data_IF_338907647515
#
_entry.id   IF_338907647515
#
_cell.length_a   1.000
_cell.length_b   1.000
_cell.length_c   1.000
_cell.angle_alpha   90.00
_cell.angle_beta   90.00
_cell.angle_gamma   90.00
#
_symmetry.space_group_name_H-M   'P 1'
#
loop_
_entity.id
_entity.type
_entity.pdbx_description
1 polymer ?
#
# COMPACT_ATOMS: atom_id res chain seq x y z
N UNK A 1 6.86 31.58 -16.74
CA UNK A 1 5.54 30.47 -15.85
C UNK A 1 5.06 29.70 -16.85
N UNK A 2 4.66 28.10 -16.66
CA UNK A 2 3.95 27.17 -17.77
C UNK A 2 2.71 27.42 -17.69
N UNK A 3 2.27 26.71 -18.57
CA UNK A 3 0.36 26.44 -18.64
C UNK A 3 0.40 25.20 -18.20
N UNK A 4 -0.54 24.31 -17.68
CA UNK A 4 -1.24 23.09 -17.54
C UNK A 4 -0.21 22.30 -18.09
N UNK A 5 -0.50 22.28 -19.53
CA UNK A 5 -0.58 21.09 -20.33
C UNK A 5 0.75 21.57 -20.76
N UNK A 6 1.91 22.49 -20.54
CA UNK A 6 3.21 22.52 -20.15
C UNK A 6 3.99 21.97 -19.28
N UNK A 7 3.22 22.15 -17.89
CA UNK A 7 4.04 21.46 -17.30
C UNK A 7 3.43 20.31 -16.97
N UNK A 8 2.92 19.46 -17.27
CA UNK A 8 2.60 18.27 -17.27
C UNK A 8 3.43 17.01 -18.32
N UNK A 9 3.80 18.37 -19.55
CA UNK A 9 4.04 17.33 -20.57
C UNK A 9 6.12 17.82 -20.42
N UNK A 10 6.15 18.41 -19.39
CA UNK A 10 8.20 18.68 -19.07
C UNK A 10 8.40 18.97 -17.41
N UNK A 11 7.91 19.06 -16.80
CA UNK A 11 8.34 18.82 -15.37
C UNK A 11 7.84 17.47 -15.14
N UNK A 12 8.85 17.38 -13.83
CA UNK A 12 8.89 16.16 -13.00
C UNK A 12 7.01 15.82 -12.31
N UNK A 13 7.40 14.41 -12.10
CA UNK A 13 5.75 13.96 -11.41
C UNK A 13 5.98 13.03 -10.06
N UNK A 14 4.77 12.43 -9.75
CA UNK A 14 5.58 11.41 -8.82
C UNK A 14 5.83 10.35 -9.78
N UNK A 15 6.60 9.55 -8.77
CA UNK A 15 7.72 8.28 -9.39
C UNK A 15 6.67 7.71 -9.68
N UNK A 16 6.77 6.80 -10.83
CA UNK A 16 5.76 5.64 -11.42
C UNK A 16 6.51 4.27 -10.87
N UNK A 17 5.71 3.15 -10.36
CA UNK A 17 6.50 2.13 -9.79
C UNK A 17 5.54 1.17 -10.51
N UNK A 18 6.31 0.37 -10.42
CA UNK A 18 6.09 -1.29 -11.13
C UNK A 18 6.34 -2.39 -10.15
N UNK A 19 6.61 -3.14 -9.53
CA UNK A 19 6.80 -4.54 -8.95
C UNK A 19 6.38 -5.86 -8.57
N UNK A 20 7.42 -6.74 -8.50
CA UNK A 20 7.20 -8.27 -8.63
C UNK A 20 6.79 -8.50 -6.72
N UNK A 21 5.77 -9.59 -6.13
CA UNK A 21 6.12 -10.16 -5.49
C UNK A 21 5.52 -11.44 -5.10
N UNK A 22 5.98 -12.24 -4.16
CA UNK A 22 5.26 -13.17 -3.79
C UNK A 22 4.90 -13.04 -2.10
N UNK A 23 3.74 -14.04 -1.71
CA UNK A 23 3.18 -13.89 -0.41
C UNK A 23 2.52 -14.94 0.20
N UNK A 24 2.97 -15.21 1.17
CA UNK A 24 2.69 -16.96 1.81
C UNK A 24 1.71 -16.63 3.17
N UNK A 25 0.80 -17.13 3.33
CA UNK A 25 -0.07 -16.94 4.10
C UNK A 25 -0.67 -17.97 4.62
N UNK A 26 -1.41 -18.72 6.08
CA UNK A 26 -1.69 -19.74 6.51
C UNK A 26 -2.95 -19.74 5.91
N UNK A 27 -3.81 -21.11 6.66
CA UNK A 27 -4.94 -21.17 5.89
C UNK A 27 -6.21 -20.16 6.92
N UNK A 28 -5.63 -19.47 7.79
CA UNK A 28 -6.46 -18.28 8.37
C UNK A 28 -6.56 -17.04 7.85
N UNK A 29 -5.40 -16.83 6.72
CA UNK A 29 -5.06 -14.92 6.39
C UNK A 29 -4.18 -14.60 7.00
N UNK A 30 -3.44 -15.01 7.90
CA UNK A 30 -2.61 -14.65 8.73
C UNK A 30 -0.81 -14.78 7.75
N UNK A 31 -0.74 -13.67 7.67
CA UNK A 31 0.70 -13.49 6.16
C UNK A 31 2.13 -14.13 7.06
N UNK A 32 2.74 -15.18 6.38
CA UNK A 32 4.12 -15.80 7.00
C UNK A 32 5.10 -14.85 6.17
N UNK A 33 4.98 -14.71 5.30
CA UNK A 33 6.42 -14.40 4.73
C UNK A 33 5.87 -13.41 3.14
N UNK A 34 7.06 -12.30 2.74
CA UNK A 34 6.59 -11.40 2.14
C UNK A 34 7.84 -11.03 0.99
N UNK A 35 7.68 -11.44 -0.15
CA UNK A 35 8.63 -11.06 -0.91
C UNK A 35 8.47 -9.88 -2.34
N UNK A 36 9.29 -8.64 -1.90
CA UNK A 36 9.30 -7.69 -3.22
C UNK A 36 9.64 -7.41 -3.42
N UNK A 37 10.27 -7.20 -4.69
CA UNK A 37 10.97 -5.98 -5.58
C UNK A 37 10.52 -4.77 -6.34
N UNK A 38 10.67 -3.62 -5.90
CA UNK A 38 10.45 -2.50 -6.17
C UNK A 38 10.92 -2.00 -7.33
N UNK A 39 10.47 -1.40 -8.46
CA UNK A 39 11.04 -0.85 -9.60
C UNK A 39 10.59 0.71 -9.51
N UNK A 40 11.51 1.46 -9.38
CA UNK A 40 10.77 2.89 -9.58
C UNK A 40 11.58 3.55 -10.82
N UNK A 41 10.50 4.11 -11.53
CA UNK A 41 10.71 5.37 -12.54
C UNK A 41 11.63 6.71 -12.00
N UNK A 42 12.56 6.64 -12.37
CA UNK A 42 13.60 7.95 -11.80
C UNK A 42 13.56 8.94 -12.44
N UNK A 43 13.30 8.84 -14.35
CA UNK A 43 13.49 9.76 -15.19
C UNK A 43 14.68 9.69 -15.48
N UNK A 44 15.41 11.12 -16.40
CA UNK A 44 16.66 10.98 -17.26
C UNK A 44 18.02 11.17 -16.26
N UNK A 45 17.70 11.65 -15.16
CA UNK A 45 18.67 11.62 -13.87
C UNK A 45 18.03 11.47 -12.17
N UNK A 46 18.61 11.04 -11.23
CA UNK A 46 18.37 10.32 -10.51
C UNK A 46 17.82 11.65 -9.14
N UNK A 47 17.89 12.72 -9.25
CA UNK A 47 17.33 13.63 -8.39
C UNK A 47 16.99 13.21 -7.18
N UNK A 48 16.01 13.81 -6.31
CA UNK A 48 15.82 13.08 -5.19
C UNK A 48 14.73 11.59 -5.65
N UNK A 49 14.82 10.51 -6.35
CA UNK A 49 14.99 9.76 -6.34
C UNK A 49 14.99 8.87 -5.42
N UNK A 50 16.41 8.80 -5.13
CA UNK A 50 16.72 7.55 -4.01
C UNK A 50 15.75 8.01 -2.71
N UNK A 51 15.90 9.05 -2.34
CA UNK A 51 15.21 9.29 -0.97
C UNK A 51 13.93 8.79 -1.08
N UNK A 52 13.09 9.11 -2.10
CA UNK A 52 11.88 8.20 -2.12
C UNK A 52 11.63 7.08 -2.16
N UNK A 53 13.01 6.44 -3.22
CA UNK A 53 12.97 5.01 -3.10
C UNK A 53 13.04 4.52 -1.70
N UNK A 54 14.29 4.92 -0.77
CA UNK A 54 14.13 4.98 0.22
C UNK A 54 13.03 4.34 1.23
N UNK A 55 11.93 5.82 1.14
CA UNK A 55 10.95 6.01 1.93
C UNK A 55 10.12 4.79 1.30
N UNK A 56 9.28 4.71 0.26
CA UNK A 56 8.85 3.24 -0.29
C UNK A 56 9.33 1.77 0.59
N UNK A 57 10.78 1.57 0.01
CA UNK A 57 11.48 0.49 1.09
C UNK A 57 10.76 0.41 2.27
N UNK A 58 10.95 1.48 3.09
CA UNK A 58 10.32 1.32 4.41
C UNK A 58 9.13 0.90 4.71
N UNK A 59 8.28 1.19 4.07
CA UNK A 59 6.65 0.98 4.15
C UNK A 59 6.30 0.24 3.45
N UNK A 60 6.84 -0.44 2.69
CA UNK A 60 6.38 -1.96 2.05
C UNK A 60 5.78 -2.93 2.60
N UNK A 61 5.57 -3.02 4.19
CA UNK A 61 4.67 -3.49 4.90
C UNK A 61 3.41 -3.03 5.42
N UNK A 62 3.21 -1.67 5.25
CA UNK A 62 2.34 -0.72 5.65
C UNK A 62 2.28 -0.95 7.01
N UNK A 63 0.85 -0.87 7.08
CA UNK A 63 0.56 -1.20 8.97
C UNK A 63 0.25 -2.58 9.44
N UNK A 64 1.12 -3.40 8.51
CA UNK A 64 0.38 -4.60 8.90
C UNK A 64 1.80 -5.28 9.31
N UNK A 65 1.80 -6.16 10.50
CA UNK A 65 2.40 -7.60 10.55
C UNK A 65 2.94 -8.46 9.46
N UNK A 66 4.62 -8.47 9.56
CA UNK A 66 4.87 -9.59 8.47
C UNK A 66 6.11 -9.97 9.07
N UNK A 67 6.01 -11.10 9.65
CA UNK A 67 7.01 -11.65 10.47
C UNK A 67 8.09 -12.32 9.63
N UNK A 68 8.67 -12.59 8.46
CA UNK A 68 9.58 -12.38 7.54
C UNK A 68 9.56 -11.60 6.03
N UNK A 69 10.05 -11.02 5.96
CA UNK A 69 10.29 -9.63 4.90
C UNK A 69 11.57 -9.64 3.89
N UNK A 70 11.17 -9.99 2.76
CA UNK A 70 12.35 -9.37 1.93
C UNK A 70 12.39 -8.30 1.03
N UNK A 71 12.81 -7.24 0.90
CA UNK A 71 12.32 -6.39 -0.19
C UNK A 71 13.66 -5.91 -0.38
N UNK A 72 13.77 -5.78 -2.09
CA UNK A 72 14.31 -5.50 -3.18
C UNK A 72 13.82 -4.27 -3.75
N UNK A 73 15.10 -2.98 -4.35
CA UNK A 73 14.49 -1.78 -4.36
C UNK A 73 15.24 -1.62 -5.64
N UNK A 74 15.01 -0.54 -6.48
CA UNK A 74 15.85 -0.20 -7.72
C UNK A 74 15.35 1.00 -8.56
N UNK A 75 15.87 2.02 -8.97
CA UNK A 75 15.58 3.54 -9.43
C UNK A 75 16.32 2.95 -10.74
N UNK A 76 15.48 3.06 -11.26
CA UNK A 76 15.58 2.96 -12.90
C UNK A 76 15.72 3.93 -14.12
N UNK A 77 16.80 4.51 -14.44
CA UNK A 77 17.12 5.79 -15.25
C UNK A 77 15.88 5.55 -16.05
N UNK A 78 15.28 6.43 -17.14
CA UNK A 78 14.18 6.43 -17.78
C UNK A 78 14.70 7.68 -19.03
N UNK A 79 14.25 7.56 -20.14
CA UNK A 79 14.08 8.81 -21.35
C UNK A 79 12.67 10.14 -21.01
N UNK A 80 12.55 10.21 -19.26
CA UNK A 80 11.24 10.96 -19.33
C UNK A 80 11.94 12.44 -18.49
N UNK A 81 11.31 13.46 -18.18
CA UNK A 81 11.86 14.37 -17.17
C UNK A 81 12.18 13.94 -15.69
N UNK A 82 12.71 14.11 -15.07
CA UNK A 82 12.97 13.69 -13.76
C UNK A 82 12.03 13.46 -12.88
N UNK A 83 11.29 12.57 -12.28
CA UNK A 83 10.62 12.45 -11.53
C UNK A 83 10.80 13.04 -10.04
N UNK A 84 9.86 13.76 -9.49
CA UNK A 84 10.23 14.46 -8.34
C UNK A 84 9.24 14.21 -6.77
N UNK A 85 9.86 14.73 -5.56
CA UNK A 85 8.91 14.21 -4.30
C UNK A 85 7.26 15.15 -5.04
N UNK A 86 6.80 14.20 -4.02
CA UNK A 86 5.26 14.17 -4.18
C UNK A 86 4.55 13.58 -2.95
N UNK A 87 3.18 14.60 -2.76
CA UNK A 87 2.88 13.96 -1.19
C UNK A 87 2.62 12.90 -0.98
N UNK A 88 3.38 12.29 0.14
CA UNK A 88 3.22 10.63 0.51
C UNK A 88 4.18 10.33 0.29
N UNK A 89 5.13 10.99 -0.64
CA UNK A 89 7.04 10.70 -1.03
C UNK A 89 7.25 9.41 -0.88
N UNK A 90 6.93 8.33 -1.61
CA UNK A 90 7.31 6.88 -2.14
C UNK A 90 6.70 5.88 -0.62
N UNK A 91 5.64 6.29 0.15
CA UNK A 91 4.11 5.49 0.69
C UNK A 91 3.16 4.95 0.26
N UNK A 92 2.91 5.87 -0.81
CA UNK A 92 1.50 5.45 -1.61
C UNK A 92 2.21 4.16 -2.31
N UNK A 93 3.27 4.39 -2.99
CA UNK A 93 3.87 3.27 -3.87
C UNK A 93 3.83 2.05 -3.18
N UNK A 94 4.49 1.97 -2.14
CA UNK A 94 5.01 0.96 -1.05
C UNK A 94 3.94 -0.18 -0.60
N UNK A 95 3.01 1.01 0.00
CA UNK A 95 1.65 0.34 0.40
C UNK A 95 0.58 -0.14 -0.56
N UNK A 96 0.55 0.58 -1.91
CA UNK A 96 -0.38 -0.10 -2.99
C UNK A 96 0.51 -1.77 -3.18
N UNK A 97 1.67 -1.65 -2.93
CA UNK A 97 2.57 -2.94 -3.18
C UNK A 97 1.46 -4.02 -2.61
N UNK A 98 1.72 -3.82 -0.98
CA UNK A 98 1.03 -4.35 -0.28
C UNK A 98 -0.12 -4.51 -0.47
N UNK A 99 -1.07 -4.06 -0.76
CA UNK A 99 -2.79 -3.90 -0.59
C UNK A 99 -3.19 -4.51 -1.71
N UNK A 100 -1.92 -4.65 -2.62
CA UNK A 100 -2.65 -5.54 -3.92
C UNK A 100 -2.76 -6.85 -3.64
N UNK A 101 -1.63 -7.07 -2.94
CA UNK A 101 -0.89 -9.05 -2.40
C UNK A 101 -2.16 -9.22 -1.50
N UNK A 102 -2.19 -8.51 -1.12
CA UNK A 102 -3.77 -8.62 0.32
C UNK A 102 -4.69 -8.81 -1.11
N UNK A 103 -5.26 -7.87 -1.72
CA UNK A 103 -6.45 -8.30 -2.43
C UNK A 103 -6.11 -9.63 -2.80
N UNK A 104 -5.26 -9.96 -3.68
CA UNK A 104 -5.10 -11.56 -4.46
C UNK A 104 -5.11 -12.52 -3.40
N UNK A 105 -5.04 -12.62 -1.97
CA UNK A 105 -4.65 -13.36 -0.82
C UNK A 105 -6.68 -13.72 -0.68
N UNK A 106 -6.82 -12.37 -0.91
CA UNK A 106 -8.64 -12.60 -0.45
C UNK A 106 -9.19 -13.04 -1.66
N UNK A 107 -9.19 -12.53 -3.17
CA UNK A 107 -9.73 -13.09 -3.81
C UNK A 107 -9.72 -14.76 -3.77
N UNK A 108 -8.15 -15.34 -3.64
CA UNK A 108 -8.07 -16.85 -3.51
C UNK A 108 -8.64 -17.40 -2.09
N UNK A 109 -8.49 -16.52 -1.30
CA UNK A 109 -9.41 -17.20 -0.32
C UNK A 109 -10.82 -17.24 -0.20
N UNK A 110 -11.25 -16.39 -1.10
CA UNK A 110 -13.04 -16.09 -1.39
C UNK A 110 -13.53 -15.35 -0.21
N UNK A 111 -12.42 -14.42 0.42
CA UNK A 111 -13.07 -13.75 1.68
C UNK A 111 -12.84 -12.13 1.24
N UNK A 112 -13.29 -11.38 2.38
CA UNK A 112 -13.42 -10.09 1.66
C UNK A 112 -11.83 -9.59 2.72
N UNK A 113 -11.53 -8.20 1.37
CA UNK A 113 -9.75 -8.39 2.02
C UNK A 113 -9.54 -7.53 3.30
N UNK A 114 -11.07 -6.40 3.69
CA UNK A 114 -10.93 -5.98 5.21
C UNK A 114 -10.89 -6.79 6.18
N UNK A 115 -11.05 -8.42 5.87
CA UNK A 115 -10.97 -9.54 7.19
C UNK A 115 -9.20 -9.86 7.13
N UNK A 116 -8.50 -10.17 5.95
CA UNK A 116 -7.11 -10.16 5.81
C UNK A 116 -6.22 -8.87 6.45
N UNK A 117 -6.67 -8.27 6.25
CA UNK A 117 -6.27 -6.70 6.53
C UNK A 117 -6.52 -6.23 8.47
N UNK A 118 -7.49 -6.28 8.60
CA UNK A 118 -7.68 -6.40 10.11
C UNK A 118 -6.96 -7.77 11.18
N UNK A 119 -6.58 -8.92 10.50
CA UNK A 119 -5.92 -9.89 11.42
C UNK A 119 -4.56 -9.66 11.20
N UNK A 120 -3.99 -8.74 9.82
CA UNK A 120 -2.54 -8.45 9.82
C UNK A 120 -2.38 -7.31 10.86
N UNK A 121 -3.30 -6.69 11.08
CA UNK A 121 -2.88 -5.11 12.16
C UNK A 121 -1.45 -5.31 12.68
N UNK A 122 -0.72 -4.28 12.47
CA UNK A 122 0.34 -3.57 13.63
C UNK A 122 -0.30 -3.89 15.09
N UNK A 123 0.57 -4.50 16.24
CA UNK A 123 -0.22 -4.21 17.51
C UNK A 123 1.47 -4.22 18.12
N UNK A 124 0.76 -3.88 19.68
CA UNK A 124 1.93 -3.46 21.21
C UNK A 124 2.80 -4.48 20.71
N UNK A 125 4.24 -4.32 20.58
CA UNK A 125 5.00 -5.43 20.70
C UNK A 125 5.90 -6.03 19.42
N UNK A 126 4.39 -5.71 18.47
CA UNK A 126 5.29 -6.20 17.12
C UNK A 126 6.62 -5.71 17.23
N UNK A 127 7.42 -6.07 15.91
CA UNK A 127 8.89 -5.80 15.27
C UNK A 127 8.45 -5.25 13.71
N UNK A 128 9.15 -4.30 13.73
CA UNK A 128 9.13 -3.38 12.30
C UNK A 128 10.22 -4.37 11.42
N UNK A 129 9.89 -4.34 9.90
CA UNK A 129 11.44 -4.92 9.53
C UNK A 129 12.57 -4.64 9.83
N UNK A 130 12.90 -3.03 9.58
CA UNK A 130 14.20 -2.36 10.21
C UNK A 130 14.66 -2.43 11.75
N UNK A 131 13.81 -3.54 12.72
CA UNK A 131 14.23 -3.62 13.92
C UNK A 131 13.80 -2.68 15.25
N UNK A 132 12.73 -1.89 14.90
CA UNK A 132 11.86 -0.91 15.57
C UNK A 132 10.49 -1.78 16.36
N UNK A 133 10.25 -1.63 18.10
CA UNK A 133 9.40 -2.25 18.25
C UNK A 133 8.79 -1.46 18.21
N UNK A 134 7.31 -1.61 18.41
CA UNK A 134 6.20 -1.05 18.46
C UNK A 134 5.75 -0.65 20.11
N UNK A 135 5.66 0.82 20.44
CA UNK A 135 4.53 0.51 21.82
C UNK A 135 3.55 1.92 21.26
N UNK A 136 2.64 1.63 22.45
CA UNK A 136 1.67 2.19 22.11
C UNK A 136 0.87 2.48 20.78
N UNK A 137 0.70 1.16 19.57
CA UNK A 137 0.30 1.55 18.06
C UNK A 137 -1.11 1.54 18.41
N UNK A 138 -1.33 2.44 17.45
CA UNK A 138 -3.25 2.92 17.23
C UNK A 138 -3.71 2.10 16.26
N UNK A 139 -2.90 0.96 15.44
CA UNK A 139 -3.82 0.73 14.38
C UNK A 139 -5.06 -0.05 14.57
N UNK A 140 -5.05 -0.71 15.81
CA UNK A 140 -6.42 -2.11 16.08
C UNK A 140 -7.52 -0.60 16.26
N UNK A 141 -6.84 0.24 16.94
CA UNK A 141 -8.01 0.75 18.18
C UNK A 141 -8.07 1.92 16.80
N UNK A 142 -7.73 2.19 15.57
CA UNK A 142 -8.48 3.15 14.90
C UNK A 142 -9.16 2.56 13.68
N UNK A 143 -8.66 1.15 13.62
CA UNK A 143 -10.28 0.32 13.13
C UNK A 143 -11.06 -0.33 13.71
N UNK A 144 -10.59 -0.58 14.94
CA UNK A 144 -12.32 -0.74 15.91
C UNK A 144 -13.05 0.59 15.55
N UNK A 145 -12.80 1.75 16.19
CA UNK A 145 -13.52 2.93 15.95
C UNK A 145 -13.69 3.28 14.73
N UNK A 146 -13.46 3.12 13.96
CA UNK A 146 -13.79 3.42 12.33
C UNK A 146 -15.40 2.15 12.37
N UNK A 147 -14.60 1.38 12.54
CA UNK A 147 -16.12 -0.16 12.11
C UNK A 147 -17.26 -0.02 13.31
N UNK A 148 -16.60 0.71 14.36
CA UNK A 148 -18.22 0.82 15.17
C UNK A 148 -18.64 2.70 14.64
N UNK A 149 -18.28 3.25 14.10
CA UNK A 149 -18.78 4.84 13.53
C UNK A 149 -19.47 4.07 12.20
N UNK A 150 -19.15 3.09 11.63
CA UNK A 150 -19.56 3.08 9.99
C UNK A 150 -20.01 1.40 9.30
N UNK A 151 -19.71 0.64 10.28
CA UNK A 151 -20.06 -0.64 10.51
C UNK A 151 -19.38 -1.17 8.65
N UNK A 152 -18.39 -1.77 8.52
CA UNK A 152 -17.43 -2.14 7.22
C UNK A 152 -17.66 -3.00 6.96
N UNK A 153 -18.35 -3.73 7.94
CA UNK A 153 -19.11 -5.02 6.96
C UNK A 153 -20.43 -5.32 6.22
N UNK A 154 -21.38 -4.12 6.69
CA UNK A 154 -22.40 -3.54 6.11
C UNK A 154 -22.55 -2.72 4.98
N UNK A 155 -21.92 -1.99 5.40
CA UNK A 155 -21.05 -1.25 3.94
C UNK A 155 -20.49 -2.03 2.76
N UNK A 156 -19.91 -2.73 3.02
CA UNK A 156 -19.20 -3.47 2.07
C UNK A 156 -20.49 -4.53 1.47
N UNK A 157 -21.29 -5.25 2.05
CA UNK A 157 -22.74 -5.75 1.72
C UNK A 157 -23.05 -4.85 0.69
N UNK A 158 -23.65 -3.64 1.59
CA UNK A 158 -24.14 -2.68 0.54
C UNK A 158 -23.75 -2.85 -0.66
N UNK A 159 -23.03 -2.27 -0.90
CA UNK A 159 -21.96 -2.05 -2.52
C UNK A 159 -22.27 -3.64 -3.34
N UNK A 160 -21.54 -4.68 -2.75
CA UNK A 160 -22.39 -5.78 -3.12
C UNK A 160 -23.51 -6.22 -3.48
N UNK A 161 -24.56 -6.36 -3.07
CA UNK A 161 -26.42 -6.12 -2.85
C UNK A 161 -26.19 -4.69 -4.62
N UNK A 162 -25.31 -3.31 -4.32
CA UNK A 162 -25.87 -2.19 -5.21
C UNK A 162 -25.23 -3.20 -6.77
N UNK A 163 -23.99 -3.86 -6.56
CA UNK A 163 -23.28 -4.09 -7.77
C UNK A 163 -24.01 -5.42 -8.96
N UNK A 164 -24.70 -6.32 -7.55
CA UNK A 164 -25.64 -7.15 -8.74
C UNK A 164 -27.08 -6.77 -9.08
N UNK A 165 -27.49 -5.65 -8.64
CA UNK A 165 -28.98 -5.14 -9.05
C UNK A 165 -28.56 -3.97 -10.37
N UNK A 166 -27.13 -3.68 -10.38
CA UNK A 166 -27.11 -1.92 -10.99
C UNK A 166 -25.92 -2.67 -12.66
N UNK A 167 -26.80 -2.40 -13.46
CA UNK A 167 -25.71 -2.78 -15.30
C UNK A 167 -24.73 -1.87 -15.48
N UNK A 168 -24.78 -0.43 -15.40
CA UNK A 168 -24.71 0.51 -15.62
C UNK A 168 -23.25 1.33 -15.06
N UNK A 169 -23.76 1.12 -13.75
CA UNK A 169 -22.45 1.81 -12.65
C UNK A 169 -22.31 0.86 -11.61
N UNK A 170 -21.51 0.79 -11.17
CA UNK A 170 -21.01 0.07 -10.06
C UNK A 170 -20.15 0.92 -9.13
N UNK A 171 -19.84 0.64 -7.53
CA UNK A 171 -19.57 1.04 -6.18
C UNK A 171 -18.37 0.51 -5.75
N UNK A 172 -17.52 0.78 -5.51
CA UNK A 172 -16.16 0.41 -5.21
C UNK A 172 -16.02 1.14 -3.05
N UNK A 173 -16.07 -0.02 -2.85
CA UNK A 173 -14.93 0.26 -0.85
C UNK A 173 -13.85 -0.18 -0.92
N UNK A 174 -12.85 0.30 -0.11
CA UNK A 174 -12.03 -0.27 0.54
C UNK A 174 -11.88 0.72 1.57
N UNK A 175 -11.01 -0.36 2.87
CA UNK A 175 -10.28 0.44 3.93
C UNK A 175 -9.30 0.15 4.31
N UNK A 176 -7.88 0.78 4.20
CA UNK A 176 -6.67 1.13 4.38
C UNK A 176 -6.25 1.63 5.28
N UNK A 177 -5.41 0.71 6.39
CA UNK A 177 -4.44 1.28 7.74
C UNK A 177 -3.48 2.00 6.83
N UNK A 178 -3.55 3.65 7.32
CA UNK A 178 -1.98 3.99 7.29
C UNK A 178 -1.29 4.05 8.26
N UNK A 179 -0.17 3.76 7.99
CA UNK A 179 1.28 4.05 9.13
C UNK A 179 1.88 5.04 7.96
N UNK A 180 2.22 6.20 8.49
CA UNK A 180 3.60 7.30 7.90
C UNK A 180 4.16 7.64 8.97
N UNK A 181 5.41 7.97 8.56
CA UNK A 181 6.50 8.17 9.71
C UNK A 181 8.05 8.18 9.22
N UNK A 182 8.57 8.49 9.89
CA UNK A 182 10.16 8.76 9.85
C UNK A 182 11.05 7.59 10.97
#
# INVERSE_FOLDING_TARGET
TLNRNEDIATTGKRHAYSFDYKIGVDADGKILAYEVFLYQQAGAFADISPAVLGRSFLHTSGSYYIPNIKVSAVSCKTNIPPNNAFRGFGVPQGTFAIESAIHHIAEKMGVDASEIKFKNLLRDNDTLPYGMRLEKTNALRCWETLDKQVDIAKRIAMVKEYNTTNTKTKRGIAVIPVCFGI
#
